data_IF_384934733048
#
_entry.id   IF_384934733048
#
_cell.length_a   1.000
_cell.length_b   1.000
_cell.length_c   1.000
_cell.angle_alpha   90.00
_cell.angle_beta   90.00
_cell.angle_gamma   90.00
#
_symmetry.space_group_name_H-M   'P 1'
#
loop_
_entity.id
_entity.type
_entity.pdbx_description
1 polymer ?
#
# COMPACT_ATOMS: atom_id res chain seq x y z
N UNK A 1 -4.71 105.21 7.20
CA UNK A 1 -6.19 104.47 7.29
C UNK A 1 -6.67 103.48 7.73
N UNK A 2 -7.48 103.72 9.13
CA UNK A 2 -8.18 102.74 9.93
C UNK A 2 -7.26 101.50 10.29
N UNK A 3 -6.68 100.76 11.40
CA UNK A 3 -7.69 100.44 12.64
C UNK A 3 -8.62 98.90 12.52
N UNK A 4 -8.63 97.44 12.84
CA UNK A 4 -8.16 97.53 14.10
C UNK A 4 -8.44 96.03 14.06
N UNK A 5 -7.44 95.62 15.15
CA UNK A 5 -7.47 95.02 16.33
C UNK A 5 -8.86 93.37 16.40
N UNK A 6 -7.98 92.71 16.96
CA UNK A 6 -7.95 91.68 17.57
C UNK A 6 -6.97 90.07 18.17
N UNK A 7 -5.94 90.27 18.47
CA UNK A 7 -6.39 89.80 20.16
C UNK A 7 -6.07 88.30 20.33
N UNK A 8 -5.25 87.60 20.35
CA UNK A 8 -5.21 86.60 21.67
C UNK A 8 -5.84 85.48 20.99
N UNK A 9 -4.97 84.17 21.13
CA UNK A 9 -4.72 83.09 22.22
C UNK A 9 -4.17 82.23 21.79
N UNK A 10 -2.64 81.79 22.77
CA UNK A 10 -2.64 80.08 23.11
C UNK A 10 -3.27 79.43 23.20
N UNK A 11 -3.22 77.81 22.61
CA UNK A 11 -3.51 76.80 23.02
C UNK A 11 -2.61 75.76 22.45
N UNK A 12 -1.87 75.10 22.92
CA UNK A 12 -1.38 73.88 23.68
C UNK A 12 -2.26 72.96 23.37
N UNK A 13 -2.25 71.76 22.56
CA UNK A 13 -2.89 69.98 22.83
C UNK A 13 -2.14 68.85 22.13
N UNK A 14 -1.31 68.04 22.78
CA UNK A 14 -0.42 67.54 22.10
C UNK A 14 -1.01 66.81 21.58
N UNK A 15 -0.26 65.73 20.20
CA UNK A 15 -0.56 65.06 19.01
C UNK A 15 -0.63 63.70 19.44
N UNK A 16 -1.61 63.36 20.04
CA UNK A 16 -1.63 61.68 20.19
C UNK A 16 -1.74 61.27 18.67
N UNK A 17 -0.80 60.27 18.53
CA UNK A 17 -0.05 59.44 17.27
C UNK A 17 -1.26 58.39 17.31
N UNK A 18 -2.08 58.25 16.82
CA UNK A 18 -2.89 57.01 17.12
C UNK A 18 -1.62 56.19 15.84
N UNK A 19 -0.91 54.82 16.80
CA UNK A 19 -0.76 53.50 15.77
C UNK A 19 -1.82 52.96 15.52
N UNK A 20 -2.34 52.75 14.02
CA UNK A 20 -2.56 51.71 13.56
C UNK A 20 -2.67 50.20 14.06
N UNK A 21 -3.19 49.85 14.57
CA UNK A 21 -3.03 48.06 14.75
C UNK A 21 -3.09 47.51 13.34
N UNK A 22 -2.38 46.64 12.63
CA UNK A 22 -1.77 45.95 12.25
C UNK A 22 -2.78 45.21 12.01
N UNK A 23 -3.92 44.88 11.33
CA UNK A 23 -4.70 43.73 11.45
C UNK A 23 -3.68 42.50 10.47
N UNK A 24 -2.94 41.64 11.56
CA UNK A 24 -1.66 40.26 11.33
C UNK A 24 -3.24 39.55 10.56
N UNK A 25 -3.29 39.40 9.01
CA UNK A 25 -3.86 38.69 9.23
C UNK A 25 -3.51 37.23 9.24
N UNK A 26 -3.93 36.19 10.27
CA UNK A 26 -3.88 34.94 10.16
C UNK A 26 -4.16 34.47 9.18
N UNK A 27 -3.04 34.17 8.08
CA UNK A 27 -3.11 33.12 6.95
C UNK A 27 -2.89 32.33 7.83
N UNK A 28 -4.18 30.93 8.46
CA UNK A 28 -4.02 29.63 9.19
C UNK A 28 -3.15 28.89 8.05
N UNK A 29 -2.42 28.43 8.41
CA UNK A 29 -0.81 27.88 8.50
C UNK A 29 -1.98 27.06 7.08
N UNK A 30 -2.10 26.35 5.68
CA UNK A 30 -2.02 26.07 4.63
C UNK A 30 -1.87 24.35 5.01
N UNK A 31 -2.75 23.57 5.16
CA UNK A 31 -3.03 22.23 5.42
C UNK A 31 -2.03 21.66 4.49
N UNK A 32 -0.28 21.38 5.32
CA UNK A 32 1.27 20.87 4.45
C UNK A 32 0.08 19.57 3.78
N UNK A 33 -0.46 19.02 4.56
CA UNK A 33 -1.43 17.91 3.43
C UNK A 33 -2.11 17.95 2.35
N UNK A 34 -2.30 19.55 2.11
CA UNK A 34 -2.90 19.46 0.74
C UNK A 34 -2.06 20.01 -0.50
N UNK A 35 -0.75 20.56 0.19
CA UNK A 35 0.69 20.98 -0.55
C UNK A 35 1.18 19.77 -1.02
N UNK A 36 1.33 18.74 -0.09
CA UNK A 36 2.11 17.34 -0.38
C UNK A 36 1.02 16.29 -1.22
N UNK A 37 -0.18 16.60 -1.39
CA UNK A 37 -1.49 16.06 -2.78
C UNK A 37 -1.15 16.98 -3.59
N UNK A 38 -0.64 18.00 -3.92
CA UNK A 38 -0.23 19.13 -5.06
C UNK A 38 0.97 19.00 -5.52
N UNK A 39 1.90 18.69 -4.74
CA UNK A 39 3.15 18.49 -5.64
C UNK A 39 3.54 16.87 -6.28
N UNK A 40 2.56 16.26 -6.31
CA UNK A 40 2.80 14.54 -6.76
C UNK A 40 3.53 13.83 -6.28
N UNK A 41 3.58 13.79 -4.91
CA UNK A 41 4.34 12.51 -4.04
C UNK A 41 3.74 11.00 -4.93
N UNK A 42 4.29 11.06 -6.16
CA UNK A 42 3.95 9.59 -6.79
C UNK A 42 4.53 8.46 -6.12
N UNK A 43 4.24 7.65 -5.52
CA UNK A 43 4.43 6.64 -4.76
C UNK A 43 6.15 5.86 -5.84
N UNK A 44 6.74 6.12 -5.13
CA UNK A 44 8.27 5.72 -5.93
C UNK A 44 7.75 3.76 -6.47
N UNK A 45 7.39 3.03 -5.22
CA UNK A 45 7.26 1.85 -5.52
C UNK A 45 5.41 1.11 -4.99
N UNK A 46 5.09 0.39 -5.47
CA UNK A 46 3.57 -0.17 -5.63
C UNK A 46 3.57 -1.96 -5.53
N UNK A 47 2.60 -1.90 -4.42
CA UNK A 47 2.35 -3.72 -4.02
C UNK A 47 0.69 -3.64 -4.20
N UNK A 48 0.27 -4.18 -4.97
CA UNK A 48 -1.04 -4.77 -4.62
C UNK A 48 -0.98 -6.16 -4.66
N UNK A 49 -2.04 -6.90 -4.14
CA UNK A 49 -2.12 -8.49 -3.99
C UNK A 49 -3.57 -8.87 -4.07
N UNK A 50 -3.59 -9.78 -4.56
CA UNK A 50 -5.18 -10.66 -4.60
C UNK A 50 -4.79 -12.20 -4.48
N UNK A 51 -5.74 -12.64 -3.71
CA UNK A 51 -5.68 -13.98 -2.61
C UNK A 51 -6.46 -14.52 -3.75
N UNK A 52 -6.37 -16.03 -4.23
CA UNK A 52 -7.41 -16.88 -4.27
C UNK A 52 -7.70 -18.39 -3.48
N UNK A 53 -8.48 -18.25 -2.98
CA UNK A 53 -8.78 -19.02 -2.05
C UNK A 53 -9.08 -20.59 -2.69
N UNK A 54 -9.08 -21.77 -2.22
CA UNK A 54 -9.65 -23.01 -2.99
C UNK A 54 -11.15 -23.05 -2.60
N UNK A 55 -11.69 -23.45 -3.80
CA UNK A 55 -13.34 -22.98 -4.11
C UNK A 55 -13.77 -24.38 -3.33
N UNK A 56 -13.26 -25.82 -3.34
CA UNK A 56 -13.67 -26.77 -2.76
C UNK A 56 -12.32 -27.16 -2.27
N UNK A 57 -12.98 -29.03 -1.28
CA UNK A 57 -12.21 -29.59 -0.53
C UNK A 57 -11.42 -30.05 -1.01
N UNK A 58 -11.80 -30.27 -2.34
CA UNK A 58 -10.88 -31.25 -2.88
C UNK A 58 -10.07 -30.40 -3.85
N UNK A 59 -9.98 -29.04 -4.23
CA UNK A 59 -9.02 -28.13 -4.55
C UNK A 59 -8.06 -27.53 -3.59
N UNK A 60 -8.99 -27.43 -2.46
CA UNK A 60 -7.93 -27.09 -0.91
C UNK A 60 -6.88 -28.29 -0.97
N UNK A 61 -7.27 -29.51 -1.01
CA UNK A 61 -6.21 -30.67 -0.41
C UNK A 61 -5.39 -30.87 -1.96
N UNK A 62 -5.55 -30.56 -3.04
CA UNK A 62 -5.17 -30.72 -4.41
C UNK A 62 -3.78 -29.44 -4.94
N UNK A 63 -4.47 -28.61 -3.95
CA UNK A 63 -3.42 -27.12 -3.88
C UNK A 63 -2.12 -27.46 -2.39
N UNK A 64 -2.16 -28.64 -1.71
CA UNK A 64 -1.30 -28.88 -0.55
C UNK A 64 -1.78 -28.10 0.24
N UNK A 65 -2.64 -27.44 0.42
CA UNK A 65 -3.65 -26.66 1.98
C UNK A 65 -2.95 -25.42 1.54
N UNK A 66 -3.01 -24.93 0.10
CA UNK A 66 -1.93 -22.85 -0.57
C UNK A 66 -2.87 -22.20 -0.97
N UNK A 67 -3.23 -21.21 -0.42
CA UNK A 67 -3.85 -20.10 -1.74
C UNK A 67 -2.85 -19.88 -2.33
N UNK A 68 -3.48 -18.99 -3.86
CA UNK A 68 -2.65 -18.83 -4.26
C UNK A 68 -2.81 -17.15 -4.22
N UNK A 69 -1.71 -16.41 -4.42
CA UNK A 69 -1.49 -14.59 -4.32
C UNK A 69 -0.97 -14.17 -5.72
N UNK A 70 -1.65 -13.61 -6.43
CA UNK A 70 -0.79 -12.81 -7.55
C UNK A 70 -0.47 -11.47 -6.76
N UNK A 71 0.57 -10.88 -6.84
CA UNK A 71 1.13 -10.00 -6.96
C UNK A 71 1.48 -9.09 -8.11
N UNK A 72 0.96 -7.99 -7.88
CA UNK A 72 0.84 -6.42 -8.77
C UNK A 72 2.02 -5.65 -8.21
N UNK A 73 3.73 -5.48 -9.08
CA UNK A 73 4.19 -4.93 -8.26
C UNK A 73 4.54 -3.73 -9.28
N UNK A 74 4.66 -2.21 -9.00
CA UNK A 74 5.57 -1.37 -9.92
C UNK A 74 6.32 -0.36 -9.05
N UNK A 75 7.33 0.03 -10.15
CA UNK A 75 8.25 0.92 -9.51
C UNK A 75 8.42 1.76 -10.61
N UNK A 76 8.79 3.39 -10.26
CA UNK A 76 9.25 3.85 -10.94
C UNK A 76 10.73 3.91 -11.91
N UNK A 77 11.52 2.92 -11.09
CA UNK A 77 12.95 2.08 -11.10
C UNK A 77 12.73 0.76 -12.25
N UNK A 78 12.89 0.96 -13.25
CA UNK A 78 12.50 -0.37 -13.39
C UNK A 78 13.52 -1.52 -13.32
N UNK A 79 14.61 -1.41 -12.61
CA UNK A 79 15.50 -1.98 -12.47
C UNK A 79 15.44 -3.07 -10.98
N UNK A 80 14.35 -2.33 -10.15
CA UNK A 80 13.72 -2.84 -9.09
C UNK A 80 12.75 -4.37 -9.52
N UNK A 81 12.65 -4.52 -10.71
CA UNK A 81 12.12 -5.57 -10.67
C UNK A 81 12.46 -5.97 -11.79
N UNK A 82 12.63 -7.73 -11.74
CA UNK A 82 11.45 -8.74 -10.80
C UNK A 82 11.64 -8.47 -9.54
N UNK A 83 10.83 -8.48 -8.76
CA UNK A 83 10.81 -9.14 -7.55
C UNK A 83 11.79 -10.01 -6.95
N UNK A 84 12.95 -9.84 -6.07
CA UNK A 84 13.71 -10.42 -5.30
C UNK A 84 13.12 -11.80 -4.78
N UNK A 85 12.32 -11.51 -3.89
CA UNK A 85 11.86 -12.31 -3.09
C UNK A 85 10.72 -11.93 -2.56
N UNK A 86 9.54 -13.03 -2.79
CA UNK A 86 8.48 -12.52 -1.45
C UNK A 86 8.59 -13.62 -0.28
N UNK A 87 7.94 -13.46 0.79
CA UNK A 87 8.07 -14.61 1.95
C UNK A 87 6.70 -13.33 3.07
N UNK A 88 6.75 -14.28 3.82
CA UNK A 88 6.36 -14.25 5.44
C UNK A 88 6.85 -14.55 6.14
N UNK A 89 6.75 -13.35 7.04
CA UNK A 89 7.60 -12.95 8.41
C UNK A 89 6.54 -13.25 9.80
N UNK A 90 6.75 -14.64 10.06
CA UNK A 90 6.18 -14.92 11.55
C UNK A 90 6.99 -15.37 12.26
N UNK A 91 6.92 -14.33 13.92
CA UNK A 91 7.42 -14.76 14.74
C UNK A 91 9.16 -14.34 14.60
N UNK A 92 9.08 -13.43 14.00
CA UNK A 92 10.83 -13.15 13.24
C UNK A 92 11.66 -14.25 12.55
N UNK A 93 10.76 -14.99 11.67
CA UNK A 93 11.04 -16.05 10.95
C UNK A 93 10.58 -15.68 9.34
N UNK A 94 11.70 -15.94 8.32
CA UNK A 94 11.23 -15.49 7.31
C UNK A 94 11.20 -16.76 6.40
N UNK A 95 10.31 -16.87 6.36
CA UNK A 95 9.26 -18.15 5.20
C UNK A 95 9.13 -17.53 4.01
N UNK A 96 10.39 -18.35 2.97
CA UNK A 96 10.32 -17.89 1.37
C UNK A 96 9.34 -18.28 0.79
N UNK A 97 8.39 -17.55 0.02
CA UNK A 97 7.14 -18.26 -1.21
C UNK A 97 7.40 -18.88 -2.38
N UNK A 98 6.70 -19.80 -2.43
CA UNK A 98 7.29 -20.58 -3.95
C UNK A 98 6.79 -19.74 -4.64
N UNK A 99 7.22 -19.24 -5.91
CA UNK A 99 6.70 -18.41 -7.18
C UNK A 99 6.30 -19.22 -7.96
N UNK A 100 4.76 -19.42 -8.52
CA UNK A 100 4.49 -20.69 -9.33
C UNK A 100 4.79 -19.75 -10.95
N UNK A 101 4.51 -18.52 -10.72
CA UNK A 101 4.20 -18.20 -12.42
C UNK A 101 5.05 -16.30 -12.03
N UNK A 102 5.47 -15.78 -13.25
CA UNK A 102 6.48 -14.50 -13.48
C UNK A 102 5.95 -14.37 -15.07
N UNK A 103 4.95 -12.97 -15.01
CA UNK A 103 4.79 -12.43 -16.25
C UNK A 103 6.02 -11.68 -16.41
N UNK A 104 5.98 -11.25 -17.91
CA UNK A 104 6.26 -10.61 -18.52
C UNK A 104 6.48 -8.78 -18.04
N UNK A 105 7.65 -8.41 -17.74
CA UNK A 105 7.42 -6.83 -17.36
C UNK A 105 7.16 -5.51 -18.27
N UNK A 106 5.96 -5.18 -17.73
CA UNK A 106 5.45 -4.31 -18.57
C UNK A 106 5.80 -2.91 -18.18
N UNK A 107 5.91 -1.70 -19.42
CA UNK A 107 5.37 -0.40 -18.77
C UNK A 107 4.43 0.18 -18.72
N UNK A 108 4.07 0.86 -17.81
CA UNK A 108 2.89 1.32 -17.77
C UNK A 108 2.60 2.91 -18.57
N UNK A 109 2.57 2.89 -19.68
CA UNK A 109 2.51 3.65 -20.99
C UNK A 109 1.90 5.40 -20.26
N UNK A 110 0.98 5.43 -19.11
CA UNK A 110 0.74 6.94 -18.91
C UNK A 110 1.58 7.18 -17.51
N UNK A 111 2.39 6.21 -16.83
CA UNK A 111 3.52 7.36 -15.98
C UNK A 111 4.79 6.20 -16.16
N UNK A 112 5.03 5.95 -17.55
CA UNK A 112 6.35 5.46 -17.49
C UNK A 112 6.79 4.37 -16.26
N UNK A 113 5.90 3.87 -15.88
CA UNK A 113 6.37 2.62 -14.91
C UNK A 113 6.58 1.34 -14.59
N UNK A 114 7.63 0.96 -14.52
CA UNK A 114 7.55 -0.73 -14.92
C UNK A 114 6.71 -1.58 -14.13
N UNK A 115 5.67 -2.46 -14.40
CA UNK A 115 4.96 -2.81 -13.90
C UNK A 115 4.91 -4.91 -14.04
N UNK A 116 4.97 -5.45 -13.14
CA UNK A 116 5.14 -6.75 -13.26
C UNK A 116 4.26 -7.57 -12.42
N UNK A 117 3.72 -8.59 -12.56
CA UNK A 117 2.75 -9.71 -12.17
C UNK A 117 3.37 -11.18 -12.02
N UNK A 118 3.39 -11.87 -10.50
CA UNK A 118 3.73 -12.62 -10.18
C UNK A 118 3.00 -13.67 -9.72
N UNK A 119 3.00 -14.63 -9.41
CA UNK A 119 2.14 -15.21 -8.38
C UNK A 119 2.59 -16.74 -7.53
N UNK A 120 2.38 -16.66 -6.33
CA UNK A 120 2.72 -17.25 -5.13
C UNK A 120 1.80 -18.39 -4.52
N UNK A 121 2.28 -19.19 -3.98
CA UNK A 121 1.54 -20.27 -3.21
C UNK A 121 1.94 -19.68 -1.63
N UNK A 122 0.70 -19.60 -0.77
CA UNK A 122 0.75 -19.06 0.69
C UNK A 122 0.25 -20.48 1.22
N UNK A 123 1.27 -20.85 2.01
CA UNK A 123 0.46 -21.47 3.48
C UNK A 123 -0.42 -21.54 3.72
N UNK A 124 -1.76 -21.91 3.62
CA UNK A 124 -3.00 -21.18 4.20
C UNK A 124 -2.94 -21.26 6.10
N UNK A 125 -2.17 -21.89 6.72
CA UNK A 125 -2.12 -22.18 8.05
C UNK A 125 -1.40 -21.00 8.06
N UNK A 126 -0.10 -19.77 6.86
CA UNK A 126 0.49 -18.59 7.90
C UNK A 126 -1.01 -17.19 7.68
N UNK A 127 -2.00 -17.55 6.79
CA UNK A 127 -3.02 -16.75 6.81
C UNK A 127 -3.87 -16.75 8.18
N UNK A 128 -3.96 -17.70 9.11
CA UNK A 128 -4.50 -17.96 9.85
C UNK A 128 -3.55 -17.58 11.80
N UNK A 129 -2.59 -16.76 11.27
CA UNK A 129 -1.62 -16.70 12.74
C UNK A 129 -1.03 -15.16 12.88
N UNK A 130 -0.97 -14.78 13.45
CA UNK A 130 -0.11 -13.22 13.33
C UNK A 130 1.35 -13.29 12.18
N UNK A 131 1.21 -13.17 11.36
CA UNK A 131 2.06 -12.87 10.24
C UNK A 131 1.93 -11.65 9.63
N UNK A 132 3.14 -11.31 8.36
CA UNK A 132 3.08 -10.39 7.81
C UNK A 132 3.98 -10.77 6.23
N UNK A 133 3.29 -10.39 5.04
CA UNK A 133 3.71 -10.66 3.88
C UNK A 133 4.78 -9.67 3.34
N UNK A 134 5.51 -9.87 2.94
CA UNK A 134 7.37 -8.47 2.22
C UNK A 134 7.00 -9.09 1.31
N UNK A 135 7.84 -7.94 0.58
CA UNK A 135 8.55 -8.07 -0.51
C UNK A 135 9.60 -7.57 -0.74
N UNK A 136 11.22 -8.02 -0.89
CA UNK A 136 12.15 -7.26 -1.15
C UNK A 136 12.42 -7.11 -3.10
N UNK A 137 12.53 -5.55 -3.16
CA UNK A 137 12.86 -5.47 -4.46
C UNK A 137 14.08 -5.78 -5.19
N UNK A 138 14.38 -6.04 -6.84
CA UNK A 138 15.96 -5.78 -7.07
C UNK A 138 16.68 -4.93 -6.57
N UNK A 139 17.84 -5.00 -5.95
CA UNK A 139 18.43 -3.86 -5.34
C UNK A 139 18.89 -4.14 -3.95
N UNK A 140 18.77 -2.99 -3.06
CA UNK A 140 18.98 -2.83 -1.56
C UNK A 140 18.05 -3.06 -0.54
N UNK A 141 16.91 -2.64 -1.59
CA UNK A 141 15.05 -2.30 -0.87
C UNK A 141 14.66 -3.74 -0.20
N UNK A 142 14.34 -4.01 1.09
CA UNK A 142 14.22 -5.11 1.67
C UNK A 142 12.87 -5.01 2.77
N UNK A 143 12.17 -5.86 3.05
CA UNK A 143 11.07 -5.71 3.93
C UNK A 143 9.77 -4.76 3.53
N UNK A 144 9.62 -4.65 2.30
CA UNK A 144 8.59 -4.05 1.93
C UNK A 144 7.36 -5.00 2.44
N UNK A 145 7.08 -4.64 3.43
CA UNK A 145 5.09 -4.90 3.94
C UNK A 145 4.52 -4.68 3.16
N UNK A 146 3.26 -5.29 2.75
CA UNK A 146 1.99 -5.15 2.17
C UNK A 146 0.97 -5.71 2.11
N UNK A 147 1.07 -7.21 2.82
CA UNK A 147 -0.23 -7.74 3.25
C UNK A 147 -0.47 -8.10 4.92
N UNK A 148 -0.83 -8.13 5.81
CA UNK A 148 -0.71 -8.75 7.18
C UNK A 148 -2.08 -9.60 7.71
N UNK A 149 -1.96 -10.42 8.19
CA UNK A 149 -2.53 -11.34 8.81
C UNK A 149 -2.92 -11.38 10.62
N UNK A 150 -3.31 -11.39 11.01
CA UNK A 150 -4.35 -11.99 12.62
C UNK A 150 -4.75 -12.93 12.99
N UNK A 151 -3.97 -13.67 13.96
CA UNK A 151 -4.79 -14.61 14.76
C UNK A 151 -6.36 -14.45 14.97
N UNK A 152 -6.65 -12.87 15.34
CA UNK A 152 -7.85 -12.82 16.06
C UNK A 152 -8.86 -12.59 14.53
N UNK A 153 -8.37 -12.60 13.36
CA UNK A 153 -9.45 -12.38 12.28
C UNK A 153 -9.32 -13.58 11.14
N UNK A 154 -8.29 -14.16 11.71
CA UNK A 154 -7.74 -15.34 10.93
C UNK A 154 -8.40 -15.40 9.46
N UNK A 155 -8.53 -16.26 8.36
CA UNK A 155 -9.29 -16.50 7.19
C UNK A 155 -10.88 -16.51 7.54
N UNK A 156 -11.08 -14.72 7.51
CA UNK A 156 -12.40 -14.07 7.88
C UNK A 156 -13.79 -15.14 6.79
N UNK A 157 -14.63 -15.18 7.64
CA UNK A 157 -16.16 -15.59 7.67
C UNK A 157 -16.31 -15.52 6.34
N UNK A 158 -15.66 -15.70 5.09
CA UNK A 158 -15.94 -15.22 3.62
C UNK A 158 -15.43 -16.52 3.30
N UNK A 159 -14.20 -17.17 3.99
CA UNK A 159 -13.70 -18.60 3.55
C UNK A 159 -14.43 -19.54 3.75
N UNK A 160 -14.35 -20.44 2.88
CA UNK A 160 -14.35 -21.62 3.05
C UNK A 160 -14.36 -22.45 4.11
N UNK A 161 -15.31 -23.12 5.13
CA UNK A 161 -15.01 -23.46 6.30
C UNK A 161 -13.89 -25.32 6.05
N UNK A 162 -13.56 -25.50 5.50
CA UNK A 162 -12.45 -26.70 5.14
C UNK A 162 -11.40 -25.88 4.99
N UNK A 163 -10.98 -25.09 4.61
CA UNK A 163 -9.80 -24.21 4.76
C UNK A 163 -9.43 -23.68 6.48
N UNK A 164 -11.14 -22.77 6.57
CA UNK A 164 -10.68 -21.86 7.71
C UNK A 164 -10.60 -23.31 9.03
N UNK A 165 -11.27 -23.62 8.95
CA UNK A 165 -11.70 -25.04 10.34
C UNK A 165 -10.52 -25.64 10.44
N UNK A 166 -10.02 -26.29 9.53
CA UNK A 166 -8.92 -27.22 9.50
C UNK A 166 -7.85 -27.06 10.24
N UNK A 167 -7.54 -28.00 11.36
CA UNK A 167 -6.92 -27.42 11.89
C UNK A 167 -5.41 -28.47 12.09
N UNK A 168 -5.40 -29.19 10.81
CA UNK A 168 -4.01 -30.50 10.56
C UNK A 168 -3.82 -29.75 9.12
N UNK A 169 -3.86 -28.25 9.08
CA UNK A 169 -3.59 -28.20 7.58
C UNK A 169 -2.06 -27.43 7.20
N UNK A 170 -1.03 -28.46 7.90
CA UNK A 170 0.19 -28.61 7.22
C UNK A 170 0.35 -28.39 5.70
N UNK A 171 1.01 -27.72 5.15
CA UNK A 171 1.60 -27.26 3.51
C UNK A 171 1.96 -29.07 3.10
N UNK A 172 1.23 -29.49 2.27
CA UNK A 172 1.99 -30.45 0.92
C UNK A 172 2.44 -29.70 -0.21
N UNK A 173 3.23 -30.86 -0.94
CA UNK A 173 3.42 -30.15 -2.58
C UNK A 173 2.15 -30.18 -3.64
N UNK A 174 2.25 -29.37 -3.82
CA UNK A 174 0.37 -28.91 -4.75
C UNK A 174 0.19 -29.33 -5.97
N UNK A 175 -0.70 -30.18 -6.83
CA UNK A 175 -0.84 -30.92 -8.37
C UNK A 175 -0.70 -29.60 -9.01
N UNK A 176 0.35 -29.64 -9.67
CA UNK A 176 0.48 -28.11 -10.94
C UNK A 176 -0.68 -28.03 -12.20
N UNK A 177 -1.69 -29.11 -11.73
CA UNK A 177 -2.67 -28.85 -12.46
C UNK A 177 -3.96 -28.55 -11.95
N UNK A 178 -4.29 -28.16 -10.75
CA UNK A 178 -4.97 -27.82 -9.37
C UNK A 178 -4.38 -26.41 -9.90
N UNK A 179 -3.14 -26.10 -9.58
CA UNK A 179 -2.54 -24.65 -9.60
C UNK A 179 -3.28 -24.06 -11.19
N UNK A 180 -3.18 -24.68 -11.97
CA UNK A 180 -3.10 -24.19 -13.31
C UNK A 180 -5.17 -23.66 -13.16
N UNK A 181 -5.69 -24.96 -12.92
CA UNK A 181 -7.39 -24.62 -12.85
C UNK A 181 -7.61 -23.43 -12.21
N UNK A 182 -7.19 -23.08 -11.13
CA UNK A 182 -7.16 -22.03 -10.28
C UNK A 182 -6.98 -20.27 -10.35
N UNK A 183 -5.62 -20.64 -11.25
CA UNK A 183 -5.35 -19.29 -12.12
C UNK A 183 -6.18 -18.96 -12.96
N UNK A 184 -6.76 -20.45 -13.82
CA UNK A 184 -7.73 -20.05 -15.18
C UNK A 184 -8.98 -19.46 -14.70
N UNK A 185 -9.63 -20.26 -13.53
CA UNK A 185 -10.43 -19.46 -12.81
C UNK A 185 -10.89 -18.34 -12.20
N UNK A 186 -9.71 -17.41 -11.57
CA UNK A 186 -9.26 -16.31 -10.78
C UNK A 186 -9.25 -15.77 -11.67
N UNK A 187 -7.75 -15.61 -12.47
CA UNK A 187 -7.28 -14.68 -13.19
C UNK A 187 -7.31 -14.89 -14.44
N UNK A 188 -8.17 -15.25 -15.58
CA UNK A 188 -8.37 -15.06 -17.03
C UNK A 188 -7.68 -14.28 -17.70
N UNK A 189 -7.69 -13.11 -17.51
CA UNK A 189 -7.02 -11.85 -17.67
C UNK A 189 -5.41 -11.94 -17.66
N UNK A 190 -5.36 -12.92 -16.90
CA UNK A 190 -3.40 -12.80 -16.59
C UNK A 190 -2.94 -13.94 -17.14
N UNK A 191 -4.13 -15.26 -16.68
CA UNK A 191 -3.68 -16.15 -17.44
C UNK A 191 -4.13 -16.96 -18.33
N UNK A 192 -3.32 -16.84 -19.37
CA UNK A 192 -4.04 -17.39 -20.93
C UNK A 192 -3.09 -18.40 -21.44
#
# INVERSE_FOLDING_TARGET
MRRSKLVDAAAILSTAATFPVSSVSSQQPGNTDSVLREIGAESVREISADIALPATAEEYEALGRHAIMMVRSSSAISTELPLRSVYVMHRNVRIPLHRILLLDKQVDAPNSRAVQVSFYLIPIQLMKVDSQILADFSGDRRGFSFLRFTEVEGLGPGAPAFARLDAYDTPTDPDPSAIAEVLAREFPGQFR
#
